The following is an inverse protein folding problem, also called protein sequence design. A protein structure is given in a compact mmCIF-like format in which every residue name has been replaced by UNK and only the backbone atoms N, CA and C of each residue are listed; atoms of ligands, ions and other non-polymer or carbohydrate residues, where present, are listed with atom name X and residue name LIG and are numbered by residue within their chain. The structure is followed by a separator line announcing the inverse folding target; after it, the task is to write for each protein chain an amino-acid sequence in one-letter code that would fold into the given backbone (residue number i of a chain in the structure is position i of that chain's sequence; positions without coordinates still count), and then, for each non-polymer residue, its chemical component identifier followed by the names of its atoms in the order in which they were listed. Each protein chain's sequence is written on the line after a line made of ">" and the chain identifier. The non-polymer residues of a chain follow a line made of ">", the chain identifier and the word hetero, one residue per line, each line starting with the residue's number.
data_IF_452248133541
#
_entry.id   IF_452248133541
#
_cell.length_a   1.000
_cell.length_b   1.000
_cell.length_c   1.000
_cell.angle_alpha   90.00
_cell.angle_beta   90.00
_cell.angle_gamma   90.00
#
_symmetry.space_group_name_H-M   'P 1'
#
loop_
_entity.id
_entity.type
_entity.pdbx_description
1 polymer ?
#
# COMPACT_ATOMS: atom_id res chain seq x y z
N UNK A 1 -12.28 2.38 -3.32
CA UNK A 1 -11.33 2.05 -4.40
C UNK A 1 -10.16 1.03 -3.78
N UNK A 2 -9.27 0.44 -3.83
CA UNK A 2 -8.20 -0.20 -3.63
C UNK A 2 -7.01 0.50 -4.00
N UNK A 3 -6.28 0.99 -3.15
CA UNK A 3 -4.50 1.65 -3.61
C UNK A 3 -3.75 -0.34 -3.29
N UNK A 4 -2.41 -0.30 -4.23
CA UNK A 4 -1.80 -1.19 -3.86
C UNK A 4 -0.35 -0.28 -3.90
N UNK A 5 0.47 -0.29 -2.42
CA UNK A 5 1.33 0.60 -2.14
C UNK A 5 2.58 -0.22 -2.13
N UNK A 6 3.54 0.11 -3.01
CA UNK A 6 4.92 -0.65 -3.19
C UNK A 6 5.89 0.03 -2.24
N UNK A 7 6.38 -0.76 -1.14
CA UNK A 7 7.32 -0.05 -0.33
C UNK A 7 8.10 -0.49 -0.27
N UNK A 8 9.75 0.07 -0.20
CA UNK A 8 11.34 -0.54 -0.90
C UNK A 8 11.85 -0.81 0.55
N UNK A 9 11.35 -0.07 2.12
CA UNK A 9 11.61 -0.75 3.53
C UNK A 9 10.53 0.08 4.08
N UNK A 10 10.62 -1.02 5.89
CA UNK A 10 9.75 -0.52 6.55
C UNK A 10 9.50 0.73 7.00
N UNK A 11 10.17 1.83 6.53
CA UNK A 11 10.20 2.89 7.30
C UNK A 11 9.57 3.95 6.34
N UNK A 12 9.53 3.45 4.86
CA UNK A 12 9.06 4.30 3.81
C UNK A 12 7.63 4.26 3.69
N UNK A 13 7.06 4.18 4.70
CA UNK A 13 5.37 3.67 4.83
C UNK A 13 4.62 5.10 4.15
N UNK A 14 3.22 5.11 3.82
CA UNK A 14 2.70 6.54 3.19
C UNK A 14 2.43 7.40 3.94
N UNK A 15 2.80 7.27 5.45
CA UNK A 15 2.67 8.17 6.61
C UNK A 15 1.65 9.24 6.53
N UNK A 16 1.12 10.61 6.64
CA UNK A 16 0.18 11.36 6.28
C UNK A 16 -0.91 10.62 5.39
N UNK A 17 -0.37 10.06 4.20
CA UNK A 17 -1.82 9.58 3.46
C UNK A 17 -2.68 8.51 4.29
N UNK A 18 -2.42 7.59 5.03
CA UNK A 18 -2.44 6.54 5.65
C UNK A 18 -3.76 7.27 6.42
N UNK A 19 -3.62 8.34 6.92
CA UNK A 19 -5.02 8.79 7.51
C UNK A 19 -5.77 9.71 6.66
N UNK A 20 -5.73 9.70 5.32
CA UNK A 20 -6.33 10.45 4.29
C UNK A 20 -7.17 9.05 3.87
N UNK A 21 -6.22 7.83 3.52
CA UNK A 21 -7.48 6.79 2.73
C UNK A 21 -7.76 6.26 3.66
N UNK A 22 -7.80 6.05 5.41
CA UNK A 22 -8.70 5.34 6.00
C UNK A 22 -9.44 6.51 6.12
N UNK A 23 -10.06 7.64 6.46
CA UNK A 23 -10.91 8.91 6.21
C UNK A 23 -12.18 8.36 5.04
N UNK A 24 -11.14 8.46 4.22
CA UNK A 24 -11.88 8.43 2.66
C UNK A 24 -12.80 6.76 2.61
N UNK A 25 -12.47 5.62 3.30
CA UNK A 25 -12.78 4.11 3.29
C UNK A 25 -11.67 3.54 2.36
N UNK A 26 -10.87 3.81 2.02
CA UNK A 26 -10.14 3.45 0.73
C UNK A 26 -9.08 2.20 1.34
N UNK A 27 -9.39 0.48 1.04
CA UNK A 27 -8.82 -0.21 1.14
C UNK A 27 -7.33 0.15 0.43
N UNK A 28 -6.17 -0.19 1.79
CA UNK A 28 -4.78 -0.09 1.30
C UNK A 28 -4.03 -1.28 1.38
N UNK A 29 -3.78 -2.47 0.89
CA UNK A 29 -2.45 -3.03 0.43
C UNK A 29 -1.26 -2.74 0.30
N UNK A 30 -0.43 -3.10 1.11
CA UNK A 30 1.21 -2.60 1.00
C UNK A 30 1.97 -4.14 0.78
N UNK A 31 2.81 -3.76 -0.11
CA UNK A 31 3.90 -4.75 -0.86
C UNK A 31 5.10 -4.32 -0.35
N UNK A 32 6.07 -4.91 0.64
CA UNK A 32 7.52 -4.87 0.91
C UNK A 32 8.29 -5.42 0.27
N UNK A 33 9.05 -4.52 -1.14
CA UNK A 33 9.79 -4.54 -2.06
C UNK A 33 11.30 -5.83 -1.70
N UNK A 34 11.69 -4.93 -0.32
CA UNK A 34 13.06 -5.65 0.75
C UNK A 34 12.49 -6.65 1.53
N UNK A 35 11.60 -7.48 1.64
CA UNK A 35 11.12 -8.49 2.10
C UNK A 35 10.88 -9.20 1.06
N UNK A 36 10.44 -9.51 -0.23
CA UNK A 36 10.77 -9.89 -1.23
C UNK A 36 8.88 -10.63 -1.59
N UNK A 37 7.84 -10.01 -0.93
CA UNK A 37 6.68 -9.94 -0.88
C UNK A 37 6.09 -9.64 -2.34
N UNK A 38 5.03 -10.98 -2.69
CA UNK A 38 4.78 -11.20 -4.09
C UNK A 38 4.04 -10.15 -4.41
N UNK A 39 4.19 -9.50 -5.48
CA UNK A 39 3.21 -9.07 -6.40
C UNK A 39 1.97 -9.17 -6.96
N UNK A 40 0.57 -8.78 -6.11
CA UNK A 40 -0.38 -9.66 -6.06
C UNK A 40 -0.98 -8.86 -8.13
N UNK A 41 -1.96 -9.45 -8.26
CA UNK A 41 -2.33 -8.86 -10.20
C UNK A 41 -2.87 -7.69 -9.46
N UNK A 42 -2.52 -6.57 -10.39
CA UNK A 42 -2.87 -5.69 -10.35
C UNK A 42 -4.41 -5.08 -11.19
N UNK A 43 -5.26 -6.19 -11.73
CA UNK A 43 -6.59 -6.30 -11.71
C UNK A 43 -7.21 -6.15 -10.55
N UNK A 44 -7.96 -4.84 -10.94
CA UNK A 44 -9.25 -4.41 -9.78
C UNK A 44 -8.54 -3.41 -8.76
N UNK A 45 -7.43 -3.08 -9.02
CA UNK A 45 -6.75 -1.82 -8.01
C UNK A 45 -6.57 -0.60 -8.62
#
# INVERSE_FOLDING_TARGET
>A
MRFLVFQHINIEHPGVFREFMAKDGVECTTVELDEGETIPSLDGY
#
